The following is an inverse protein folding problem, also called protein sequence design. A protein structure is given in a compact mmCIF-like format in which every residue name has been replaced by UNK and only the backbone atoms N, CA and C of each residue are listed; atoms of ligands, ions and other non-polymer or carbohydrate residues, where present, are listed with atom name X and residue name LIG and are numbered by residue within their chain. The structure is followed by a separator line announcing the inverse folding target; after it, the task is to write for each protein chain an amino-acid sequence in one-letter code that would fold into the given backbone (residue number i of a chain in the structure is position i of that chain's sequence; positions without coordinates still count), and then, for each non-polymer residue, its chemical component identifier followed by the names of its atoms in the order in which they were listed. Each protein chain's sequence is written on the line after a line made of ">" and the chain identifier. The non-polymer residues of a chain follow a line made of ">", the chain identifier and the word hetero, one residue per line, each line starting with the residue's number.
data_IF_267958634184
#
_entry.id   IF_267958634184
#
_cell.length_a   1.000
_cell.length_b   1.000
_cell.length_c   1.000
_cell.angle_alpha   90.00
_cell.angle_beta   90.00
_cell.angle_gamma   90.00
#
_symmetry.space_group_name_H-M   'P 1'
#
loop_
_entity.id
_entity.type
_entity.pdbx_description
1 polymer ?
2 polymer ?
3 water ?
#
# COMPACT_ATOMS: atom_id res chain seq x y z
N UNK A 3 19.49 13.00 -12.45
CA UNK A 3 19.54 12.62 -11.02
C UNK A 3 18.53 13.42 -10.16
N UNK A 4 17.60 14.10 -10.81
CA UNK A 4 16.52 14.81 -10.14
C UNK A 4 15.26 14.51 -10.92
N UNK A 5 14.40 13.66 -10.40
CA UNK A 5 13.19 13.27 -11.12
C UNK A 5 11.94 14.10 -10.83
N UNK A 6 11.12 14.25 -11.87
CA UNK A 6 9.86 14.95 -11.84
C UNK A 6 8.86 14.02 -12.50
N UNK A 7 7.66 13.98 -11.95
CA UNK A 7 6.65 13.10 -12.47
C UNK A 7 5.44 13.88 -12.94
N UNK A 8 5.13 13.78 -14.23
CA UNK A 8 3.94 14.45 -14.76
C UNK A 8 2.74 13.50 -14.70
N UNK A 9 1.62 14.04 -14.24
CA UNK A 9 0.40 13.26 -14.12
C UNK A 9 -0.59 13.70 -15.18
N UNK A 10 -1.39 12.73 -15.65
CA UNK A 10 -2.39 12.98 -16.68
C UNK A 10 -3.35 14.13 -16.30
N UNK A 11 -3.54 14.37 -15.01
CA UNK A 11 -4.42 15.45 -14.57
C UNK A 11 -3.68 16.77 -14.34
N UNK A 12 -2.51 16.90 -14.97
CA UNK A 12 -1.77 18.16 -14.94
C UNK A 12 -0.74 18.35 -13.86
N UNK A 13 -0.96 17.78 -12.68
CA UNK A 13 0.00 17.90 -11.57
C UNK A 13 1.42 17.58 -12.01
N UNK A 14 2.38 18.23 -11.38
CA UNK A 14 3.79 18.08 -11.71
C UNK A 14 4.57 17.70 -10.45
N UNK A 15 4.31 16.48 -9.97
CA UNK A 15 4.89 15.91 -8.76
C UNK A 15 6.42 15.79 -8.75
N UNK A 16 7.04 16.50 -7.81
CA UNK A 16 8.48 16.38 -7.57
C UNK A 16 8.71 15.14 -6.74
N UNK A 17 9.91 14.58 -6.85
CA UNK A 17 10.22 13.37 -6.10
C UNK A 17 11.67 13.31 -5.64
N UNK A 18 11.97 12.30 -4.83
CA UNK A 18 13.30 12.08 -4.30
C UNK A 18 13.75 10.69 -4.74
N UNK A 19 14.64 10.65 -5.72
CA UNK A 19 15.11 9.40 -6.28
C UNK A 19 14.33 9.09 -7.53
N UNK A 20 14.73 8.04 -8.24
CA UNK A 20 14.05 7.64 -9.47
C UNK A 20 12.82 6.77 -9.17
N UNK A 21 11.64 7.19 -9.67
CA UNK A 21 10.40 6.43 -9.49
C UNK A 21 10.53 5.05 -10.09
N UNK A 22 9.56 4.19 -9.83
CA UNK A 22 9.61 2.84 -10.37
C UNK A 22 8.33 2.41 -11.05
N UNK A 23 8.42 2.14 -12.34
CA UNK A 23 7.27 1.71 -13.09
C UNK A 23 7.21 0.20 -13.08
N UNK A 24 6.28 -0.34 -12.29
CA UNK A 24 6.08 -1.78 -12.26
C UNK A 24 4.95 -2.12 -13.22
N UNK A 25 5.31 -2.76 -14.33
CA UNK A 25 4.32 -3.19 -15.33
C UNK A 25 3.62 -4.43 -14.85
N UNK A 26 4.14 -5.06 -13.80
CA UNK A 26 3.51 -6.25 -13.28
C UNK A 26 2.35 -5.91 -12.34
N UNK A 27 2.37 -4.71 -11.78
CA UNK A 27 1.32 -4.28 -10.86
C UNK A 27 0.50 -3.12 -11.42
N UNK A 28 1.08 -2.41 -12.38
CA UNK A 28 0.47 -1.22 -12.96
C UNK A 28 0.51 -0.10 -11.94
N UNK A 29 1.65 0.05 -11.28
CA UNK A 29 1.83 1.04 -10.23
C UNK A 29 3.20 1.69 -10.34
N UNK A 30 3.23 2.99 -10.06
CA UNK A 30 4.47 3.74 -10.05
C UNK A 30 4.80 4.02 -8.59
N UNK A 31 5.99 3.58 -8.15
CA UNK A 31 6.44 3.77 -6.77
C UNK A 31 7.35 4.98 -6.66
N UNK A 32 7.26 5.71 -5.56
CA UNK A 32 8.13 6.86 -5.36
C UNK A 32 8.22 7.37 -3.93
N UNK A 33 9.23 8.21 -3.69
CA UNK A 33 9.39 8.87 -2.42
C UNK A 33 9.14 10.34 -2.69
N UNK A 34 8.38 11.02 -1.83
CA UNK A 34 8.21 12.46 -2.00
C UNK A 34 9.31 13.20 -1.24
N UNK A 35 9.00 14.35 -0.66
CA UNK A 35 10.00 15.15 0.05
C UNK A 35 10.15 14.82 1.54
N UNK A 36 9.09 14.36 2.20
CA UNK A 36 9.17 14.03 3.62
C UNK A 36 9.55 12.57 3.86
N UNK A 37 10.33 11.99 2.97
CA UNK A 37 10.70 10.58 3.11
C UNK A 37 9.46 9.70 3.27
N UNK A 38 8.54 9.79 2.31
CA UNK A 38 7.32 8.98 2.31
C UNK A 38 7.23 8.14 1.04
N UNK A 39 7.15 6.82 1.21
CA UNK A 39 7.01 5.91 0.07
C UNK A 39 5.56 5.98 -0.38
N UNK A 40 5.39 6.21 -1.68
CA UNK A 40 4.07 6.42 -2.24
C UNK A 40 3.85 5.53 -3.47
N UNK A 41 2.61 5.47 -3.93
CA UNK A 41 2.27 4.65 -5.09
C UNK A 41 1.16 5.37 -5.82
N UNK A 42 1.27 5.40 -7.13
CA UNK A 42 0.28 6.08 -7.94
C UNK A 42 0.00 5.18 -9.13
N UNK A 43 -1.27 5.07 -9.52
CA UNK A 43 -1.63 4.28 -10.67
C UNK A 43 -0.87 4.74 -11.90
N UNK A 44 -0.13 3.83 -12.50
CA UNK A 44 0.61 4.11 -13.71
C UNK A 44 -0.27 4.87 -14.70
N UNK A 45 -1.53 4.45 -14.79
CA UNK A 45 -2.48 5.06 -15.69
C UNK A 45 -2.61 6.57 -15.50
N UNK A 46 -2.51 7.03 -14.26
CA UNK A 46 -2.60 8.45 -13.97
C UNK A 46 -1.27 9.18 -14.16
N UNK A 47 -0.24 8.48 -14.66
CA UNK A 47 1.07 9.07 -14.89
C UNK A 47 1.26 9.21 -16.41
N UNK A 48 1.71 10.36 -16.87
CA UNK A 48 1.93 10.52 -18.31
C UNK A 48 3.39 10.68 -18.75
N UNK A 49 4.25 11.16 -17.85
CA UNK A 49 5.67 11.35 -18.15
C UNK A 49 6.60 11.24 -16.93
N UNK A 50 7.76 10.62 -17.12
CA UNK A 50 8.79 10.56 -16.09
C UNK A 50 9.99 11.40 -16.57
N UNK A 51 10.27 12.49 -15.86
CA UNK A 51 11.31 13.42 -16.27
C UNK A 51 12.56 13.31 -15.40
N UNK A 52 13.69 12.97 -16.02
CA UNK A 52 14.96 12.98 -15.32
C UNK A 52 15.68 14.28 -15.71
N UNK A 53 16.02 15.09 -14.70
CA UNK A 53 16.73 16.33 -14.92
C UNK A 53 18.19 16.13 -14.56
N UNK A 54 19.03 16.08 -15.59
CA UNK A 54 20.44 15.78 -15.38
C UNK A 54 21.06 16.89 -14.54
N UNK A 55 22.01 16.53 -13.68
CA UNK A 55 22.74 17.53 -12.92
C UNK A 55 24.10 17.80 -13.58
N UNK A 56 24.55 19.05 -13.53
CA UNK A 56 25.85 19.39 -14.11
C UNK A 56 26.68 20.19 -13.08
N UNK A 57 27.96 19.90 -13.01
CA UNK A 57 28.86 20.65 -12.14
C UNK A 57 29.41 21.90 -12.83
N UNK B 2 -17.01 -3.94 9.60
CA UNK B 2 -16.11 -3.22 8.66
C UNK B 2 -16.43 -1.72 8.68
N UNK B 3 -15.77 -0.99 9.59
CA UNK B 3 -15.89 0.46 9.70
C UNK B 3 -15.34 1.16 8.48
N UNK B 4 -15.42 2.48 8.50
CA UNK B 4 -14.88 3.34 7.46
C UNK B 4 -14.02 4.39 8.15
N UNK B 5 -12.74 4.40 7.81
CA UNK B 5 -11.79 5.34 8.40
C UNK B 5 -11.56 6.61 7.57
N UNK B 6 -11.36 7.71 8.29
CA UNK B 6 -11.08 9.00 7.71
C UNK B 6 -10.00 9.58 8.57
N UNK B 7 -9.04 10.26 7.97
CA UNK B 7 -7.96 10.90 8.71
C UNK B 7 -8.10 12.40 8.56
N UNK B 8 -8.00 13.10 9.68
CA UNK B 8 -7.98 14.56 9.65
C UNK B 8 -6.52 14.98 9.76
N UNK B 9 -6.01 15.67 8.76
CA UNK B 9 -4.62 16.13 8.77
C UNK B 9 -4.47 17.48 9.45
N UNK B 10 -3.23 17.81 9.82
CA UNK B 10 -2.90 19.07 10.47
C UNK B 10 -3.37 20.25 9.61
N UNK B 11 -3.15 20.17 8.30
CA UNK B 11 -3.52 21.24 7.39
C UNK B 11 -5.03 21.35 7.11
N UNK B 12 -5.81 20.42 7.65
CA UNK B 12 -7.27 20.49 7.50
C UNK B 12 -7.92 19.58 6.47
N UNK B 13 -7.13 18.70 5.87
CA UNK B 13 -7.66 17.79 4.88
C UNK B 13 -8.33 16.58 5.54
N UNK B 14 -9.35 16.06 4.86
CA UNK B 14 -10.09 14.89 5.31
C UNK B 14 -9.85 13.75 4.33
N UNK B 15 -8.87 12.90 4.61
CA UNK B 15 -8.54 11.80 3.69
C UNK B 15 -9.31 10.52 4.02
N UNK B 16 -9.87 9.89 2.99
CA UNK B 16 -10.59 8.64 3.19
C UNK B 16 -9.65 7.48 2.89
N UNK B 17 -9.70 6.45 3.71
CA UNK B 17 -8.81 5.33 3.55
C UNK B 17 -9.54 4.02 3.30
N UNK B 18 -8.86 3.06 2.67
CA UNK B 18 -9.44 1.76 2.41
C UNK B 18 -8.94 0.85 3.52
N UNK B 19 -9.55 0.99 4.70
CA UNK B 19 -9.13 0.24 5.87
C UNK B 19 -8.48 1.15 6.90
N UNK B 20 -8.42 0.66 8.13
CA UNK B 20 -7.79 1.34 9.25
C UNK B 20 -6.33 1.71 8.97
N UNK B 21 -6.00 3.00 9.08
CA UNK B 21 -4.61 3.40 8.87
C UNK B 21 -3.77 2.77 9.96
N UNK B 22 -2.47 2.64 9.73
CA UNK B 22 -1.61 1.99 10.70
C UNK B 22 -0.55 2.95 11.19
N UNK B 23 -0.69 3.43 12.43
CA UNK B 23 0.27 4.36 12.97
C UNK B 23 1.50 3.62 13.52
N UNK B 24 2.65 3.90 12.92
CA UNK B 24 3.90 3.28 13.36
C UNK B 24 4.72 4.20 14.25
N UNK B 25 4.64 3.96 15.55
CA UNK B 25 5.34 4.77 16.53
C UNK B 25 6.84 4.55 16.49
N UNK B 26 7.27 3.52 15.79
CA UNK B 26 8.68 3.22 15.65
C UNK B 26 9.31 4.02 14.51
N UNK B 27 8.51 4.41 13.52
CA UNK B 27 9.04 5.11 12.36
C UNK B 27 8.54 6.53 12.22
N UNK B 28 7.35 6.81 12.74
CA UNK B 28 6.78 8.13 12.63
C UNK B 28 5.96 8.26 11.36
N UNK B 29 5.45 7.14 10.88
CA UNK B 29 4.67 7.15 9.66
C UNK B 29 3.28 6.53 9.84
N UNK B 30 2.31 7.06 9.08
CA UNK B 30 0.97 6.50 9.07
C UNK B 30 0.79 5.83 7.74
N UNK B 31 0.70 4.50 7.73
CA UNK B 31 0.49 3.79 6.47
C UNK B 31 -0.98 3.47 6.29
N UNK B 32 -1.48 3.74 5.08
CA UNK B 32 -2.87 3.48 4.77
C UNK B 32 -3.05 3.22 3.27
N UNK B 33 -4.28 2.87 2.90
CA UNK B 33 -4.67 2.72 1.50
C UNK B 33 -5.72 3.76 1.17
N UNK B 34 -5.67 4.36 0.00
CA UNK B 34 -6.71 5.32 -0.35
C UNK B 34 -7.82 4.55 -1.07
N UNK B 35 -8.74 5.22 -1.74
CA UNK B 35 -9.84 4.52 -2.41
C UNK B 35 -9.48 4.03 -3.82
N UNK B 36 -8.30 3.42 -3.93
CA UNK B 36 -7.80 2.85 -5.19
C UNK B 36 -6.88 1.68 -4.85
N UNK B 37 -6.89 1.27 -3.58
CA UNK B 37 -6.03 0.17 -3.15
C UNK B 37 -4.54 0.51 -3.00
N UNK B 38 -4.13 1.67 -3.51
CA UNK B 38 -2.75 2.11 -3.42
C UNK B 38 -2.31 2.42 -2.00
N UNK B 39 -1.11 1.95 -1.65
CA UNK B 39 -0.51 2.16 -0.34
C UNK B 39 0.12 3.55 -0.25
N UNK B 40 -0.15 4.25 0.85
CA UNK B 40 0.36 5.59 1.04
C UNK B 40 0.94 5.75 2.43
N UNK B 41 1.81 6.73 2.58
CA UNK B 41 2.38 7.06 3.87
C UNK B 41 2.24 8.55 4.03
N UNK B 42 1.97 8.98 5.25
CA UNK B 42 1.88 10.39 5.58
C UNK B 42 2.55 10.50 6.93
N UNK B 43 3.35 11.55 7.15
CA UNK B 43 4.02 11.74 8.43
C UNK B 43 2.99 11.84 9.54
N UNK B 44 3.17 11.02 10.58
CA UNK B 44 2.30 11.04 11.75
C UNK B 44 2.20 12.48 12.26
N UNK B 45 3.23 13.27 11.99
CA UNK B 45 3.30 14.67 12.37
C UNK B 45 2.18 15.48 11.71
N UNK B 46 1.77 15.05 10.53
CA UNK B 46 0.70 15.71 9.78
C UNK B 46 -0.71 15.25 10.15
N UNK B 47 -0.86 14.25 11.01
CA UNK B 47 -2.19 13.73 11.31
C UNK B 47 -2.74 14.24 12.65
N UNK B 48 -3.92 14.85 12.60
CA UNK B 48 -4.55 15.29 13.84
C UNK B 48 -5.38 14.15 14.42
N UNK B 49 -6.26 13.59 13.60
CA UNK B 49 -7.23 12.59 14.04
C UNK B 49 -7.41 11.39 13.09
N UNK B 50 -7.73 10.25 13.69
CA UNK B 50 -8.09 9.05 12.97
C UNK B 50 -9.53 8.83 13.40
N UNK B 51 -10.43 8.88 12.44
CA UNK B 51 -11.85 8.72 12.70
C UNK B 51 -12.36 7.39 12.14
N UNK B 52 -13.01 6.62 13.01
CA UNK B 52 -13.63 5.36 12.64
C UNK B 52 -15.13 5.58 12.62
N UNK B 53 -15.72 5.42 11.45
CA UNK B 53 -17.15 5.54 11.29
C UNK B 53 -17.73 4.14 11.26
N UNK B 54 -18.52 3.82 12.28
CA UNK B 54 -19.11 2.50 12.42
C UNK B 54 -20.26 2.31 11.44
N UNK B 55 -20.39 1.09 10.92
CA UNK B 55 -21.50 0.79 10.05
C UNK B 55 -22.58 0.09 10.86
N UNK B 56 -23.84 0.25 10.46
CA UNK B 56 -24.97 -0.40 11.14
C UNK B 56 -25.96 -0.92 10.12
N UNK B 57 -26.28 -2.22 10.16
CA UNK B 57 -27.24 -2.78 9.20
C UNK B 57 -28.66 -2.23 9.45
N UNK C 2 -29.35 26.32 18.44
CA UNK C 2 -27.98 26.73 18.00
C UNK C 2 -27.11 25.50 17.77
N UNK C 3 -26.33 25.54 16.69
CA UNK C 3 -25.39 24.49 16.39
C UNK C 3 -24.02 24.88 16.93
N UNK C 4 -23.31 23.91 17.48
CA UNK C 4 -21.98 24.14 18.05
C UNK C 4 -20.84 24.18 17.01
N UNK C 5 -19.90 25.09 17.20
CA UNK C 5 -18.76 25.21 16.29
C UNK C 5 -17.48 24.73 16.97
N UNK C 6 -16.53 24.28 16.16
CA UNK C 6 -15.25 23.79 16.63
C UNK C 6 -14.20 24.36 15.69
N UNK C 7 -13.01 24.62 16.23
CA UNK C 7 -11.91 25.13 15.41
C UNK C 7 -10.71 24.22 15.51
N UNK C 8 -10.38 23.56 14.40
CA UNK C 8 -9.22 22.71 14.35
C UNK C 8 -8.04 23.61 14.05
N UNK C 9 -7.08 23.62 14.96
CA UNK C 9 -5.88 24.44 14.81
C UNK C 9 -4.82 23.54 14.17
N UNK C 10 -3.89 24.13 13.42
CA UNK C 10 -2.82 23.37 12.76
C UNK C 10 -1.80 22.82 13.74
N UNK C 11 -2.14 22.88 15.02
CA UNK C 11 -1.32 22.32 16.09
C UNK C 11 -2.18 21.27 16.83
N UNK C 12 -3.20 20.75 16.15
CA UNK C 12 -4.06 19.74 16.74
C UNK C 12 -4.62 20.04 18.12
N UNK C 13 -5.25 21.19 18.30
CA UNK C 13 -5.89 21.53 19.57
C UNK C 13 -7.41 21.35 19.59
N UNK C 14 -8.08 21.57 18.47
CA UNK C 14 -9.53 21.38 18.42
C UNK C 14 -10.29 22.27 19.42
N UNK C 15 -10.16 23.59 19.29
CA UNK C 15 -10.81 24.56 20.18
C UNK C 15 -12.33 24.62 20.05
N UNK C 16 -13.04 24.34 21.15
CA UNK C 16 -14.50 24.43 21.16
C UNK C 16 -14.91 25.86 21.41
N UNK C 17 -16.03 26.26 20.81
CA UNK C 17 -16.47 27.64 20.95
C UNK C 17 -17.91 27.80 21.39
N UNK C 18 -18.29 29.05 21.55
CA UNK C 18 -19.65 29.44 21.89
C UNK C 18 -20.09 30.44 20.81
N UNK C 19 -20.90 29.97 19.87
CA UNK C 19 -21.32 30.79 18.74
C UNK C 19 -20.37 30.61 17.56
N UNK C 20 -20.80 31.04 16.38
CA UNK C 20 -19.96 30.96 15.17
C UNK C 20 -18.78 31.93 15.21
N UNK C 21 -17.54 31.41 15.01
CA UNK C 21 -16.30 32.19 14.98
C UNK C 21 -16.21 33.15 13.79
N UNK C 22 -15.79 34.39 14.06
CA UNK C 22 -15.68 35.41 13.02
C UNK C 22 -14.28 35.44 12.42
N UNK C 23 -14.17 35.11 11.14
CA UNK C 23 -12.89 35.16 10.46
C UNK C 23 -12.75 36.55 9.86
N UNK C 24 -11.85 37.36 10.42
CA UNK C 24 -11.63 38.69 9.89
C UNK C 24 -10.46 38.73 8.91
N UNK C 25 -10.79 38.60 7.63
CA UNK C 25 -9.82 38.65 6.53
C UNK C 25 -9.05 39.98 6.47
N UNK C 26 -9.63 41.04 7.02
CA UNK C 26 -9.02 42.36 7.02
C UNK C 26 -7.98 42.57 8.11
N UNK C 27 -7.90 41.63 9.06
CA UNK C 27 -6.96 41.71 10.16
C UNK C 27 -6.17 40.43 10.28
N UNK C 28 -6.72 39.35 9.73
CA UNK C 28 -6.06 38.05 9.79
C UNK C 28 -6.20 37.39 11.14
N UNK C 29 -7.34 37.58 11.78
CA UNK C 29 -7.59 37.02 13.09
C UNK C 29 -8.98 36.39 13.13
N UNK C 30 -9.10 35.27 13.82
CA UNK C 30 -10.39 34.62 13.97
C UNK C 30 -10.84 34.88 15.40
N UNK C 31 -11.99 35.54 15.54
CA UNK C 31 -12.52 35.88 16.85
C UNK C 31 -13.57 34.88 17.29
N UNK C 32 -13.58 34.58 18.59
CA UNK C 32 -14.55 33.65 19.17
C UNK C 32 -14.66 33.80 20.68
N UNK C 33 -15.76 33.33 21.27
CA UNK C 33 -15.86 33.24 22.72
C UNK C 33 -15.66 31.78 23.08
N UNK C 34 -14.84 31.52 24.09
CA UNK C 34 -14.63 30.14 24.54
C UNK C 34 -15.86 29.69 25.32
N UNK C 35 -15.69 28.71 26.20
CA UNK C 35 -16.80 28.20 27.00
C UNK C 35 -16.93 28.89 28.36
N UNK C 36 -16.12 29.92 28.57
CA UNK C 36 -16.23 30.77 29.75
C UNK C 36 -16.89 32.08 29.33
N UNK C 37 -17.21 32.20 28.05
CA UNK C 37 -17.85 33.40 27.51
C UNK C 37 -16.87 34.50 27.10
N UNK C 38 -15.62 34.36 27.54
CA UNK C 38 -14.58 35.32 27.23
C UNK C 38 -14.34 35.52 25.74
N UNK C 39 -14.03 36.75 25.36
CA UNK C 39 -13.68 37.08 23.99
C UNK C 39 -12.22 36.71 23.73
N UNK C 40 -11.98 36.02 22.62
CA UNK C 40 -10.66 35.52 22.32
C UNK C 40 -10.29 35.80 20.87
N UNK C 41 -9.00 35.73 20.57
CA UNK C 41 -8.52 35.89 19.20
C UNK C 41 -7.43 34.87 18.93
N UNK C 42 -7.41 34.37 17.70
CA UNK C 42 -6.39 33.42 17.29
C UNK C 42 -6.03 33.79 15.86
N UNK C 43 -4.74 33.67 15.53
CA UNK C 43 -4.29 33.91 14.18
C UNK C 43 -5.06 32.99 13.25
N UNK C 44 -5.52 33.54 12.13
CA UNK C 44 -6.25 32.75 11.16
C UNK C 44 -5.31 31.69 10.60
N UNK C 45 -4.06 32.07 10.42
CA UNK C 45 -3.01 31.17 9.95
C UNK C 45 -2.95 29.89 10.78
N UNK C 46 -3.35 29.99 12.04
CA UNK C 46 -3.34 28.85 12.93
C UNK C 46 -4.58 27.97 12.83
N UNK C 47 -5.59 28.42 12.11
CA UNK C 47 -6.83 27.65 11.99
C UNK C 47 -6.87 26.84 10.68
N UNK C 48 -7.20 25.56 10.79
CA UNK C 48 -7.27 24.67 9.64
C UNK C 48 -8.71 24.37 9.25
N UNK C 49 -9.58 24.27 10.26
CA UNK C 49 -10.98 23.94 10.03
C UNK C 49 -12.01 24.59 10.96
N UNK C 50 -13.02 25.21 10.38
CA UNK C 50 -14.15 25.68 11.16
C UNK C 50 -15.22 24.63 10.88
N UNK C 51 -15.58 23.89 11.93
CA UNK C 51 -16.55 22.80 11.83
C UNK C 51 -17.86 23.19 12.48
N UNK C 52 -18.96 23.15 11.73
CA UNK C 52 -20.25 23.33 12.37
C UNK C 52 -20.88 21.96 12.61
N UNK C 53 -21.26 21.72 13.88
CA UNK C 53 -21.96 20.49 14.26
C UNK C 53 -23.45 20.85 14.35
N UNK C 54 -24.21 20.42 13.34
CA UNK C 54 -25.63 20.78 13.31
C UNK C 54 -26.37 20.20 14.49
N UNK C 55 -27.28 21.00 15.04
CA UNK C 55 -28.12 20.54 16.13
C UNK C 55 -29.36 19.88 15.53
N UNK C 56 -29.73 18.73 16.07
CA UNK C 56 -30.89 17.96 15.61
C UNK C 56 -31.69 17.52 16.81
N UNK C 57 -33.00 17.69 16.77
CA UNK C 57 -33.84 17.20 17.85
C UNK C 57 -35.25 16.82 17.36
N UNK C 58 -35.63 15.56 17.62
CA UNK C 58 -36.95 15.06 17.22
C UNK C 58 -37.48 14.06 18.26
N UNK D 2 10.88 49.66 28.56
CA UNK D 2 9.79 48.95 29.30
C UNK D 2 10.20 47.58 29.92
N UNK D 3 9.29 46.98 30.67
CA UNK D 3 9.55 45.72 31.35
C UNK D 3 8.94 44.54 30.61
N UNK D 4 9.33 43.33 31.01
CA UNK D 4 8.70 42.13 30.48
C UNK D 4 7.73 41.67 31.55
N UNK D 5 6.60 41.09 31.13
CA UNK D 5 5.60 40.56 32.05
C UNK D 5 5.35 39.07 31.83
N UNK D 6 4.95 38.39 32.90
CA UNK D 6 4.57 36.99 32.84
C UNK D 6 3.44 36.83 33.83
N UNK D 7 2.40 36.09 33.46
CA UNK D 7 1.32 35.81 34.39
C UNK D 7 1.37 34.36 34.80
N UNK D 8 1.38 34.10 36.10
CA UNK D 8 1.36 32.72 36.58
C UNK D 8 -0.07 32.37 36.94
N UNK D 9 -0.64 31.41 36.25
CA UNK D 9 -2.03 31.03 36.49
C UNK D 9 -2.16 29.93 37.55
N UNK D 10 -3.38 29.69 38.01
CA UNK D 10 -3.68 28.63 38.97
C UNK D 10 -3.51 27.24 38.34
N UNK D 11 -3.94 27.08 37.09
CA UNK D 11 -3.84 25.80 36.40
C UNK D 11 -2.38 25.43 36.17
N UNK D 12 -1.50 26.41 36.36
CA UNK D 12 -0.07 26.17 36.24
C UNK D 12 0.66 26.97 35.19
N UNK D 13 -0.03 27.33 34.11
CA UNK D 13 0.56 28.09 33.02
C UNK D 13 1.49 29.22 33.46
N UNK D 14 2.33 29.66 32.53
CA UNK D 14 3.23 30.79 32.75
C UNK D 14 3.09 31.68 31.54
N UNK D 15 1.87 32.20 31.34
CA UNK D 15 1.57 33.03 30.18
C UNK D 15 2.48 34.26 30.04
N UNK D 16 3.08 34.39 28.86
CA UNK D 16 3.93 35.51 28.53
C UNK D 16 3.11 36.54 27.75
N UNK D 17 3.38 37.82 27.97
CA UNK D 17 2.64 38.83 27.27
C UNK D 17 3.52 39.87 26.55
N UNK D 18 2.84 40.72 25.78
CA UNK D 18 3.45 41.83 25.10
C UNK D 18 2.86 43.05 25.79
N UNK D 19 3.60 43.57 26.76
CA UNK D 19 3.13 44.71 27.52
C UNK D 19 2.54 44.31 28.87
N UNK D 20 1.87 45.27 29.50
CA UNK D 20 1.33 45.13 30.83
C UNK D 20 -0.10 44.56 30.80
N UNK D 21 -0.33 43.38 31.40
CA UNK D 21 -1.69 42.88 31.37
C UNK D 21 -2.59 43.83 32.12
N UNK D 22 -3.81 43.99 31.63
CA UNK D 22 -4.75 44.91 32.26
C UNK D 22 -5.76 44.13 33.09
N UNK D 23 -5.77 44.36 34.40
CA UNK D 23 -6.77 43.73 35.26
C UNK D 23 -8.02 44.60 35.38
N UNK D 24 -9.14 44.09 34.87
CA UNK D 24 -10.39 44.79 34.96
C UNK D 24 -11.25 44.21 36.06
N UNK D 25 -11.25 44.88 37.20
CA UNK D 25 -12.07 44.49 38.35
C UNK D 25 -13.56 44.69 38.10
N UNK D 26 -13.89 45.41 37.03
CA UNK D 26 -15.28 45.67 36.68
C UNK D 26 -15.90 44.60 35.79
N UNK D 27 -15.07 43.78 35.16
CA UNK D 27 -15.57 42.70 34.33
C UNK D 27 -15.12 41.37 34.89
N UNK D 28 -13.99 41.40 35.58
CA UNK D 28 -13.39 40.20 36.15
C UNK D 28 -12.47 39.53 35.16
N UNK D 29 -12.01 40.28 34.17
CA UNK D 29 -11.19 39.72 33.12
C UNK D 29 -9.82 40.38 33.10
N UNK D 30 -8.82 39.61 32.69
CA UNK D 30 -7.48 40.14 32.52
C UNK D 30 -7.22 40.12 31.03
N UNK D 31 -6.98 41.29 30.47
CA UNK D 31 -6.71 41.43 29.06
C UNK D 31 -5.23 41.61 28.87
N UNK D 32 -4.67 40.92 27.89
CA UNK D 32 -3.27 41.08 27.55
C UNK D 32 -3.06 40.89 26.04
N UNK D 33 -1.79 40.96 25.64
CA UNK D 33 -1.39 40.71 24.27
C UNK D 33 -0.36 39.60 24.35
N UNK D 34 -0.54 38.53 23.58
CA UNK D 34 0.44 37.45 23.57
C UNK D 34 1.55 37.86 22.62
N UNK D 35 2.55 37.00 22.45
CA UNK D 35 3.64 37.29 21.53
C UNK D 35 3.19 36.94 20.11
N UNK D 36 2.19 37.68 19.64
CA UNK D 36 1.65 37.49 18.30
C UNK D 36 0.56 38.54 18.05
N UNK D 37 0.63 39.64 18.80
CA UNK D 37 -0.32 40.73 18.65
C UNK D 37 -1.74 40.45 19.12
N UNK D 38 -2.12 39.16 19.13
CA UNK D 38 -3.46 38.74 19.55
C UNK D 38 -3.90 39.27 20.91
N UNK D 39 -5.11 39.82 20.95
CA UNK D 39 -5.70 40.32 22.18
C UNK D 39 -6.38 39.15 22.88
N UNK D 40 -5.89 38.82 24.06
CA UNK D 40 -6.44 37.71 24.83
C UNK D 40 -7.14 38.18 26.09
N UNK D 41 -7.98 37.31 26.62
CA UNK D 41 -8.68 37.56 27.88
C UNK D 41 -8.64 36.27 28.67
N UNK D 42 -8.60 36.41 29.99
CA UNK D 42 -8.54 35.27 30.88
C UNK D 42 -9.18 35.73 32.18
N UNK D 43 -10.01 34.87 32.76
CA UNK D 43 -10.64 35.20 34.03
C UNK D 43 -9.58 35.55 35.07
N UNK D 44 -9.84 36.59 35.85
CA UNK D 44 -8.93 37.01 36.88
C UNK D 44 -8.77 35.90 37.92
N UNK D 45 -9.87 35.23 38.25
CA UNK D 45 -9.81 34.14 39.22
C UNK D 45 -9.07 32.90 38.68
N UNK D 46 -8.60 33.01 37.44
CA UNK D 46 -7.80 31.98 36.78
C UNK D 46 -6.34 32.41 36.87
N UNK D 47 -6.12 33.62 37.40
CA UNK D 47 -4.79 34.23 37.47
C UNK D 47 -4.38 34.38 38.92
N UNK D 48 -3.13 34.06 39.25
CA UNK D 48 -2.69 34.19 40.64
C UNK D 48 -1.55 35.21 40.84
N UNK D 49 -0.71 35.33 39.80
CA UNK D 49 0.44 36.24 39.84
C UNK D 49 0.70 36.94 38.52
N UNK D 50 1.05 38.23 38.62
CA UNK D 50 1.52 39.03 37.49
C UNK D 50 2.92 39.56 37.87
N UNK D 51 3.93 38.88 37.37
CA UNK D 51 5.33 39.21 37.62
C UNK D 51 5.83 40.24 36.62
N UNK D 52 6.46 41.30 37.11
CA UNK D 52 7.07 42.31 36.23
C UNK D 52 8.60 42.29 36.32
N UNK D 53 9.27 41.97 35.22
CA UNK D 53 10.73 41.98 35.18
C UNK D 53 11.26 43.32 34.69
N UNK D 54 11.75 44.11 35.63
CA UNK D 54 12.32 45.41 35.32
C UNK D 54 13.53 45.27 34.42
N UNK D 55 13.56 46.08 33.36
CA UNK D 55 14.69 46.13 32.47
C UNK D 55 15.74 47.09 33.05
N UNK D 56 17.00 46.76 32.83
CA UNK D 56 18.09 47.59 33.32
C UNK D 56 19.14 47.70 32.26
N UNK D 57 19.47 48.92 31.85
CA UNK D 57 20.55 49.09 30.89
C UNK D 57 21.50 50.21 31.30
N UNK D 58 22.78 49.87 31.38
CA UNK D 58 23.81 50.87 31.63
C UNK D 58 24.54 51.12 30.30
N UNK E 2 -11.88 -5.64 13.16
CA UNK E 2 -10.46 -6.05 13.00
C UNK E 2 -10.38 -7.48 12.46
N UNK E 3 -11.27 -7.80 11.52
CA UNK E 3 -11.33 -9.14 10.94
C UNK E 3 -10.20 -9.35 9.95
N UNK E 4 -9.50 -10.48 10.09
CA UNK E 4 -8.40 -10.89 9.22
C UNK E 4 -8.95 -11.58 7.96
N UNK E 5 -8.17 -11.66 6.89
CA UNK E 5 -8.60 -12.37 5.69
C UNK E 5 -7.53 -13.30 5.13
N UNK E 6 -7.97 -14.43 4.58
CA UNK E 6 -7.05 -15.39 3.97
C UNK E 6 -7.69 -16.00 2.74
N UNK E 7 -6.92 -16.11 1.67
CA UNK E 7 -7.43 -16.69 0.44
C UNK E 7 -6.87 -18.10 0.21
N UNK E 8 -7.76 -19.01 -0.16
CA UNK E 8 -7.39 -20.37 -0.51
C UNK E 8 -7.39 -20.43 -2.04
N UNK E 9 -6.33 -20.98 -2.62
CA UNK E 9 -6.27 -21.06 -4.07
C UNK E 9 -6.50 -22.48 -4.57
N UNK E 10 -6.71 -22.62 -5.88
CA UNK E 10 -6.93 -23.93 -6.49
C UNK E 10 -5.65 -24.77 -6.46
N UNK E 11 -4.50 -24.13 -6.62
CA UNK E 11 -3.23 -24.85 -6.60
C UNK E 11 -2.82 -25.19 -5.18
N UNK E 12 -3.69 -24.89 -4.23
CA UNK E 12 -3.46 -25.27 -2.83
C UNK E 12 -2.66 -24.34 -1.93
N UNK E 13 -2.69 -23.04 -2.20
CA UNK E 13 -1.98 -22.06 -1.38
C UNK E 13 -2.92 -21.37 -0.41
N UNK E 14 -2.34 -20.79 0.63
CA UNK E 14 -3.09 -20.00 1.60
C UNK E 14 -2.41 -18.65 1.62
N UNK E 15 -3.11 -17.63 1.14
CA UNK E 15 -2.56 -16.28 1.05
C UNK E 15 -3.15 -15.39 2.11
N UNK E 16 -2.30 -14.86 2.98
CA UNK E 16 -2.75 -13.96 4.02
C UNK E 16 -2.73 -12.55 3.46
N UNK E 17 -3.86 -11.85 3.51
CA UNK E 17 -3.88 -10.45 3.07
C UNK E 17 -4.13 -9.54 4.26
N UNK E 18 -4.10 -8.23 4.03
CA UNK E 18 -4.41 -7.29 5.13
C UNK E 18 -5.73 -6.57 4.87
N UNK E 19 -6.80 -7.04 5.49
CA UNK E 19 -8.11 -6.49 5.25
C UNK E 19 -8.74 -7.25 4.09
N UNK E 20 -9.96 -6.88 3.72
CA UNK E 20 -10.72 -7.60 2.70
C UNK E 20 -10.07 -7.59 1.30
N UNK E 21 -10.07 -8.74 0.63
CA UNK E 21 -9.58 -8.85 -0.76
C UNK E 21 -10.54 -8.15 -1.72
N UNK E 22 -10.01 -7.55 -2.77
CA UNK E 22 -10.85 -6.86 -3.74
C UNK E 22 -11.07 -7.68 -5.01
N UNK E 23 -12.22 -8.31 -5.08
CA UNK E 23 -12.59 -9.11 -6.23
C UNK E 23 -13.28 -8.20 -7.24
N UNK E 24 -12.70 -8.11 -8.43
CA UNK E 24 -13.24 -7.28 -9.49
C UNK E 24 -13.72 -8.15 -10.65
N UNK E 25 -15.02 -8.41 -10.65
CA UNK E 25 -15.68 -9.21 -11.68
C UNK E 25 -15.56 -8.64 -13.10
N UNK E 26 -15.32 -7.34 -13.23
CA UNK E 26 -15.21 -6.72 -14.54
C UNK E 26 -13.88 -6.99 -15.23
N UNK E 27 -12.83 -7.24 -14.43
CA UNK E 27 -11.50 -7.49 -14.99
C UNK E 27 -11.01 -8.90 -14.72
N UNK E 28 -11.66 -9.59 -13.80
CA UNK E 28 -11.20 -10.93 -13.40
C UNK E 28 -10.01 -10.88 -12.46
N UNK E 29 -9.74 -9.71 -11.90
CA UNK E 29 -8.62 -9.54 -11.01
C UNK E 29 -8.99 -9.31 -9.56
N UNK E 30 -8.35 -10.06 -8.67
CA UNK E 30 -8.53 -9.85 -7.25
C UNK E 30 -7.27 -9.07 -6.85
N UNK E 31 -7.45 -7.95 -6.17
CA UNK E 31 -6.32 -7.14 -5.74
C UNK E 31 -6.18 -7.19 -4.23
N UNK E 32 -4.96 -7.42 -3.77
CA UNK E 32 -4.71 -7.56 -2.33
C UNK E 32 -3.30 -7.11 -1.95
N UNK E 33 -3.10 -7.00 -0.63
CA UNK E 33 -1.82 -6.61 -0.07
C UNK E 33 -1.36 -7.60 1.00
N UNK E 34 -0.05 -7.85 1.03
CA UNK E 34 0.54 -8.70 2.05
C UNK E 34 0.55 -7.99 3.39
N UNK E 39 1.90 -4.26 -3.10
CA UNK E 39 0.61 -4.60 -3.69
C UNK E 39 0.74 -5.90 -4.45
N UNK E 40 -0.36 -6.63 -4.55
CA UNK E 40 -0.38 -7.91 -5.23
C UNK E 40 -1.65 -8.07 -6.06
N UNK E 41 -1.62 -9.02 -6.99
CA UNK E 41 -2.80 -9.31 -7.79
C UNK E 41 -2.77 -10.77 -8.17
N UNK E 42 -3.94 -11.39 -8.17
CA UNK E 42 -4.10 -12.78 -8.54
C UNK E 42 -5.40 -12.88 -9.33
N UNK E 43 -5.36 -13.62 -10.43
CA UNK E 43 -6.57 -13.84 -11.20
C UNK E 43 -7.61 -14.56 -10.33
N UNK E 44 -8.87 -14.10 -10.44
CA UNK E 44 -10.00 -14.70 -9.74
C UNK E 44 -10.13 -16.20 -10.11
N UNK E 45 -9.48 -16.58 -11.20
CA UNK E 45 -9.49 -17.94 -11.70
C UNK E 45 -8.66 -18.83 -10.78
N UNK E 46 -7.63 -18.27 -10.17
CA UNK E 46 -6.78 -19.04 -9.27
C UNK E 46 -7.32 -19.02 -7.84
N UNK E 47 -8.47 -18.38 -7.62
CA UNK E 47 -9.01 -18.26 -6.27
C UNK E 47 -10.27 -19.07 -6.01
N UNK E 48 -10.15 -20.09 -5.17
CA UNK E 48 -11.27 -20.97 -4.85
C UNK E 48 -12.09 -20.51 -3.65
N UNK E 49 -11.42 -20.03 -2.61
CA UNK E 49 -12.11 -19.64 -1.38
C UNK E 49 -11.54 -18.43 -0.66
N UNK E 50 -12.42 -17.51 -0.27
CA UNK E 50 -12.08 -16.36 0.58
C UNK E 50 -12.54 -16.68 1.99
N UNK E 51 -11.62 -16.62 2.93
CA UNK E 51 -11.90 -16.93 4.32
C UNK E 51 -11.87 -15.67 5.19
N UNK E 52 -12.95 -15.43 5.93
CA UNK E 52 -12.96 -14.31 6.84
C UNK E 52 -12.85 -14.78 8.27
N UNK E 53 -11.67 -14.60 8.85
CA UNK E 53 -11.44 -14.95 10.24
C UNK E 53 -11.87 -13.73 11.07
N UNK E 54 -12.95 -13.92 11.84
CA UNK E 54 -13.51 -12.89 12.69
C UNK E 54 -12.63 -12.70 13.91
N UNK E 55 -12.78 -11.55 14.57
CA UNK E 55 -11.99 -11.21 15.76
C UNK E 55 -12.90 -11.22 16.98
N UNK E 56 -12.37 -11.70 18.11
CA UNK E 56 -13.17 -11.73 19.34
C UNK E 56 -12.41 -11.16 20.52
N UNK E 57 -12.96 -10.11 21.13
CA UNK E 57 -12.35 -9.47 22.30
C UNK E 57 -12.77 -10.21 23.57
N UNK F 2 4.37 -12.59 -37.20
CA UNK F 2 3.43 -12.37 -38.33
C UNK F 2 2.11 -13.07 -38.07
N UNK F 3 1.50 -12.71 -36.95
CA UNK F 3 0.21 -13.26 -36.51
C UNK F 3 0.28 -14.73 -36.11
N UNK F 4 1.37 -15.11 -35.44
CA UNK F 4 1.53 -16.47 -34.96
C UNK F 4 2.44 -16.37 -33.72
N UNK F 5 1.83 -16.30 -32.55
CA UNK F 5 2.57 -16.07 -31.32
C UNK F 5 2.57 -17.22 -30.32
N UNK F 6 3.57 -17.21 -29.45
CA UNK F 6 3.71 -18.19 -28.38
C UNK F 6 4.23 -17.46 -27.14
N UNK F 7 3.63 -17.76 -25.98
CA UNK F 7 4.06 -17.12 -24.74
C UNK F 7 4.79 -18.11 -23.83
N UNK F 8 5.98 -17.72 -23.41
CA UNK F 8 6.78 -18.53 -22.49
C UNK F 8 6.48 -18.02 -21.09
N UNK F 9 6.09 -18.92 -20.18
CA UNK F 9 5.77 -18.50 -18.82
C UNK F 9 6.90 -18.83 -17.85
N UNK F 10 7.04 -18.00 -16.82
CA UNK F 10 8.04 -18.19 -15.77
C UNK F 10 8.15 -19.65 -15.31
N UNK F 11 7.01 -20.33 -15.18
CA UNK F 11 6.99 -21.71 -14.69
C UNK F 11 7.34 -22.78 -15.72
N UNK F 12 7.46 -22.40 -16.98
CA UNK F 12 7.90 -23.36 -18.01
C UNK F 12 6.94 -23.66 -19.14
N UNK F 13 5.73 -23.10 -19.08
CA UNK F 13 4.71 -23.33 -20.11
C UNK F 13 4.94 -22.55 -21.39
N UNK F 14 4.48 -23.11 -22.50
CA UNK F 14 4.58 -22.50 -23.82
C UNK F 14 3.17 -22.39 -24.41
N UNK F 15 2.49 -21.29 -24.09
CA UNK F 15 1.09 -21.09 -24.48
C UNK F 15 0.87 -20.51 -25.87
N UNK F 16 0.34 -21.33 -26.77
CA UNK F 16 0.03 -20.86 -28.12
C UNK F 16 -1.14 -19.91 -27.98
N UNK F 17 -1.12 -18.81 -28.73
CA UNK F 17 -2.18 -17.83 -28.67
C UNK F 17 -2.67 -17.37 -30.03
N UNK F 18 -3.99 -17.36 -30.18
CA UNK F 18 -4.65 -16.90 -31.38
C UNK F 18 -4.54 -15.37 -31.51
N UNK F 19 -3.48 -14.90 -32.16
CA UNK F 19 -3.24 -13.47 -32.29
C UNK F 19 -2.11 -13.01 -31.39
N UNK F 20 -1.78 -11.72 -31.50
CA UNK F 20 -0.73 -11.10 -30.69
C UNK F 20 -1.31 -10.77 -29.30
N UNK F 21 -0.61 -11.18 -28.21
CA UNK F 21 -1.06 -10.89 -26.85
C UNK F 21 -1.05 -9.40 -26.55
N UNK F 22 -1.89 -8.98 -25.63
CA UNK F 22 -1.99 -7.57 -25.24
C UNK F 22 -1.44 -7.42 -23.83
N UNK F 23 -0.28 -6.79 -23.70
CA UNK F 23 0.32 -6.60 -22.37
C UNK F 23 -0.03 -5.22 -21.84
N UNK F 24 -0.91 -5.22 -20.84
CA UNK F 24 -1.38 -3.99 -20.20
C UNK F 24 -0.51 -3.62 -19.01
N UNK F 25 0.41 -2.69 -19.20
CA UNK F 25 1.29 -2.29 -18.09
C UNK F 25 0.55 -1.51 -17.01
N UNK F 26 -0.67 -1.06 -17.30
CA UNK F 26 -1.43 -0.29 -16.33
C UNK F 26 -2.21 -1.16 -15.36
N UNK F 27 -2.44 -2.40 -15.77
CA UNK F 27 -3.17 -3.37 -14.95
C UNK F 27 -2.28 -4.58 -14.73
N UNK F 28 -1.06 -4.51 -15.23
CA UNK F 28 -0.12 -5.63 -15.14
C UNK F 28 -0.76 -6.95 -15.57
N UNK F 29 -1.36 -6.96 -16.77
CA UNK F 29 -2.14 -8.11 -17.24
C UNK F 29 -1.95 -8.39 -18.72
N UNK F 30 -1.82 -9.67 -19.05
CA UNK F 30 -1.60 -10.10 -20.42
C UNK F 30 -2.89 -10.75 -20.89
N UNK F 31 -3.54 -10.13 -21.87
CA UNK F 31 -4.82 -10.62 -22.38
C UNK F 31 -4.69 -11.32 -23.72
N UNK F 32 -5.09 -12.58 -23.78
CA UNK F 32 -4.96 -13.35 -25.00
C UNK F 32 -6.13 -14.29 -25.23
N UNK F 33 -6.09 -14.98 -26.38
CA UNK F 33 -7.10 -15.94 -26.74
C UNK F 33 -6.48 -17.30 -27.01
N UNK F 34 -6.97 -18.29 -26.28
CA UNK F 34 -6.54 -19.69 -26.37
C UNK F 34 -6.41 -20.14 -27.83
N UNK F 35 -5.88 -21.36 -28.01
CA UNK F 35 -5.78 -21.99 -29.32
C UNK F 35 -7.16 -22.23 -29.94
N UNK F 36 -8.21 -22.08 -29.13
CA UNK F 36 -9.60 -22.31 -29.57
C UNK F 36 -10.44 -21.02 -29.63
N UNK F 37 -9.90 -19.95 -29.05
CA UNK F 37 -10.62 -18.69 -29.01
C UNK F 37 -11.18 -18.41 -27.63
N UNK F 38 -10.64 -19.10 -26.63
CA UNK F 38 -11.07 -18.85 -25.27
C UNK F 38 -10.38 -17.61 -24.78
N UNK F 39 -11.15 -16.63 -24.36
CA UNK F 39 -10.57 -15.42 -23.78
C UNK F 39 -9.86 -15.87 -22.52
N UNK F 40 -8.59 -15.50 -22.42
CA UNK F 40 -7.80 -15.84 -21.26
C UNK F 40 -7.07 -14.61 -20.77
N UNK F 41 -6.50 -14.72 -19.59
CA UNK F 41 -5.72 -13.67 -19.03
C UNK F 41 -4.72 -14.34 -18.09
N UNK F 42 -3.55 -13.73 -17.96
CA UNK F 42 -2.46 -14.24 -17.15
C UNK F 42 -1.69 -13.02 -16.71
N UNK F 43 -1.21 -13.02 -15.46
CA UNK F 43 -0.43 -11.89 -14.96
C UNK F 43 0.85 -11.72 -15.77
N UNK F 44 1.21 -10.48 -16.06
CA UNK F 44 2.45 -10.18 -16.76
C UNK F 44 3.63 -10.74 -15.96
N UNK F 45 3.51 -10.72 -14.63
CA UNK F 45 4.51 -11.27 -13.72
C UNK F 45 4.77 -12.78 -13.90
N UNK F 46 3.87 -13.46 -14.59
CA UNK F 46 4.07 -14.87 -14.88
C UNK F 46 4.61 -15.07 -16.28
N UNK F 47 4.55 -14.03 -17.11
CA UNK F 47 5.04 -14.15 -18.48
C UNK F 47 6.53 -13.89 -18.57
N UNK F 48 7.21 -14.64 -19.41
CA UNK F 48 8.65 -14.52 -19.55
C UNK F 48 9.03 -13.98 -20.93
N UNK F 49 8.47 -14.58 -21.97
CA UNK F 49 8.72 -14.17 -23.34
C UNK F 49 7.46 -14.20 -24.14
N UNK F 50 7.33 -13.28 -25.07
CA UNK F 50 6.24 -13.29 -26.03
C UNK F 50 6.93 -13.51 -27.37
N UNK F 51 6.88 -14.74 -27.86
CA UNK F 51 7.58 -15.11 -29.08
C UNK F 51 6.70 -14.95 -30.31
N UNK F 52 7.32 -14.48 -31.40
CA UNK F 52 6.60 -14.28 -32.64
C UNK F 52 7.23 -15.07 -33.76
N UNK F 53 6.40 -15.79 -34.49
CA UNK F 53 6.83 -16.56 -35.64
C UNK F 53 6.57 -15.75 -36.91
N UNK F 54 7.62 -15.43 -37.66
CA UNK F 54 7.44 -14.63 -38.86
C UNK F 54 6.87 -15.53 -39.94
N UNK F 55 6.14 -14.95 -40.88
CA UNK F 55 5.51 -15.72 -41.92
C UNK F 55 6.31 -15.62 -43.22
N UNK F 56 6.43 -16.77 -43.90
CA UNK F 56 7.16 -16.87 -45.15
C UNK F 56 6.43 -17.86 -46.03
N UNK F 57 6.12 -17.48 -47.26
CA UNK F 57 5.53 -18.42 -48.22
C UNK F 57 6.36 -18.53 -49.49
N UNK G 2 7.02 -34.45 -1.27
CA UNK G 2 5.95 -34.09 -2.24
C UNK G 2 5.20 -32.81 -1.83
N UNK G 3 4.77 -32.79 -0.57
CA UNK G 3 3.99 -31.68 -0.04
C UNK G 3 4.83 -30.55 0.54
N UNK G 4 4.20 -29.38 0.66
CA UNK G 4 4.79 -28.22 1.31
C UNK G 4 3.80 -27.93 2.41
N UNK G 5 4.29 -27.54 3.59
CA UNK G 5 3.42 -27.35 4.73
C UNK G 5 3.35 -25.90 5.17
N UNK G 6 2.31 -25.55 5.92
CA UNK G 6 2.14 -24.21 6.41
C UNK G 6 1.57 -24.27 7.82
N UNK G 7 1.96 -23.33 8.65
CA UNK G 7 1.47 -23.33 10.02
C UNK G 7 0.67 -22.08 10.33
N UNK G 8 -0.57 -22.27 10.77
CA UNK G 8 -1.40 -21.16 11.19
C UNK G 8 -1.29 -20.99 12.71
N UNK G 9 -0.52 -20.00 13.14
CA UNK G 9 -0.34 -19.76 14.57
C UNK G 9 -1.66 -19.27 15.18
N UNK G 10 -1.78 -19.35 16.50
CA UNK G 10 -3.00 -18.95 17.17
C UNK G 10 -3.23 -17.45 17.04
N UNK G 11 -2.16 -16.70 16.81
CA UNK G 11 -2.22 -15.23 16.72
C UNK G 11 -2.51 -14.69 15.33
N UNK G 12 -2.45 -15.52 14.30
CA UNK G 12 -2.82 -15.07 12.96
C UNK G 12 -1.83 -15.32 11.84
N UNK G 13 -0.60 -15.67 12.21
CA UNK G 13 0.47 -15.89 11.25
C UNK G 13 0.34 -17.18 10.45
N UNK G 14 0.92 -17.17 9.26
CA UNK G 14 1.00 -18.35 8.41
C UNK G 14 2.48 -18.58 8.11
N UNK G 15 3.06 -19.57 8.77
CA UNK G 15 4.50 -19.88 8.64
C UNK G 15 4.74 -21.01 7.65
N UNK G 16 5.46 -20.71 6.57
CA UNK G 16 5.76 -21.71 5.55
C UNK G 16 6.86 -22.63 6.04
N UNK G 17 6.64 -23.93 5.92
CA UNK G 17 7.56 -24.91 6.46
C UNK G 17 8.29 -25.79 5.45
N UNK G 18 9.61 -25.80 5.58
CA UNK G 18 10.45 -26.65 4.77
C UNK G 18 10.39 -28.06 5.33
N UNK G 19 9.54 -28.90 4.73
CA UNK G 19 9.34 -30.25 5.19
C UNK G 19 8.18 -30.31 6.16
N UNK G 20 7.72 -31.51 6.45
CA UNK G 20 6.63 -31.73 7.41
C UNK G 20 7.06 -31.40 8.84
N UNK G 21 6.43 -30.38 9.46
CA UNK G 21 6.76 -29.99 10.84
C UNK G 21 6.41 -31.12 11.81
N UNK G 22 7.17 -31.23 12.90
CA UNK G 22 6.98 -32.32 13.86
C UNK G 22 6.46 -31.82 15.19
N UNK G 23 5.32 -32.38 15.61
CA UNK G 23 4.70 -31.99 16.87
C UNK G 23 5.05 -33.03 17.95
N UNK G 24 5.77 -32.60 18.97
CA UNK G 24 6.19 -33.49 20.05
C UNK G 24 5.27 -33.37 21.27
N UNK G 25 4.35 -34.31 21.44
CA UNK G 25 3.41 -34.24 22.56
C UNK G 25 4.08 -34.36 23.94
N UNK G 26 5.27 -34.95 23.98
CA UNK G 26 5.99 -35.16 25.23
C UNK G 26 6.70 -33.90 25.74
N UNK G 27 7.26 -33.13 24.81
CA UNK G 27 7.96 -31.88 25.14
C UNK G 27 7.06 -30.68 24.92
N UNK G 28 5.94 -30.88 24.24
CA UNK G 28 5.04 -29.79 23.95
C UNK G 28 5.63 -28.81 22.95
N UNK G 29 6.52 -29.28 22.08
CA UNK G 29 7.18 -28.41 21.10
C UNK G 29 6.95 -28.78 19.66
N UNK G 30 6.76 -27.77 18.83
CA UNK G 30 6.66 -27.95 17.38
C UNK G 30 8.00 -27.49 16.85
N UNK G 31 8.68 -28.36 16.12
CA UNK G 31 9.97 -28.00 15.57
C UNK G 31 9.90 -28.03 14.04
N UNK G 32 10.52 -27.04 13.40
CA UNK G 32 10.48 -26.94 11.95
C UNK G 32 11.67 -26.22 11.35
N UNK G 33 11.52 -25.76 10.12
CA UNK G 33 12.53 -24.96 9.43
C UNK G 33 11.83 -23.95 8.52
N UNK G 34 12.03 -22.66 8.78
CA UNK G 34 11.41 -21.65 7.89
C UNK G 34 11.87 -21.81 6.42
N UNK G 35 11.38 -20.94 5.53
CA UNK G 35 11.72 -21.01 4.11
C UNK G 35 13.22 -21.25 3.90
N UNK G 36 14.04 -20.33 4.41
CA UNK G 36 15.49 -20.42 4.29
C UNK G 36 16.03 -21.82 4.59
N UNK G 37 15.83 -22.24 5.82
CA UNK G 37 16.33 -23.53 6.27
C UNK G 37 16.59 -23.43 7.75
N UNK G 38 16.45 -22.22 8.28
CA UNK G 38 16.60 -21.96 9.71
C UNK G 38 15.87 -22.99 10.56
N UNK G 39 16.58 -23.60 11.49
CA UNK G 39 15.95 -24.51 12.43
C UNK G 39 15.12 -23.66 13.38
N UNK G 40 13.85 -24.02 13.52
CA UNK G 40 12.98 -23.25 14.37
C UNK G 40 12.13 -24.16 15.26
N UNK G 41 11.42 -23.55 16.20
CA UNK G 41 10.55 -24.28 17.10
C UNK G 41 9.56 -23.30 17.72
N UNK G 42 8.30 -23.72 17.79
CA UNK G 42 7.26 -22.88 18.34
C UNK G 42 6.44 -23.73 19.27
N UNK G 43 5.97 -23.14 20.37
CA UNK G 43 5.13 -23.87 21.32
C UNK G 43 3.88 -24.43 20.61
N UNK G 44 3.51 -25.66 20.94
CA UNK G 44 2.32 -26.27 20.35
C UNK G 44 1.08 -25.43 20.59
N UNK G 45 0.90 -24.93 21.81
CA UNK G 45 -0.29 -24.14 22.15
C UNK G 45 -0.43 -22.83 21.37
N UNK G 46 0.61 -22.49 20.63
CA UNK G 46 0.60 -21.32 19.77
C UNK G 46 0.16 -21.70 18.36
N UNK G 47 0.08 -23.00 18.09
CA UNK G 47 -0.30 -23.50 16.76
C UNK G 47 -1.77 -23.89 16.61
N UNK G 48 -2.40 -23.40 15.54
CA UNK G 48 -3.78 -23.73 15.27
C UNK G 48 -3.94 -24.87 14.27
N UNK G 49 -3.35 -24.71 13.09
CA UNK G 49 -3.46 -25.72 12.04
C UNK G 49 -2.13 -26.04 11.38
N UNK G 50 -1.97 -27.30 10.97
CA UNK G 50 -0.83 -27.71 10.16
C UNK G 50 -1.40 -28.04 8.78
N UNK G 51 -1.31 -27.07 7.89
CA UNK G 51 -1.90 -27.20 6.56
C UNK G 51 -0.92 -27.81 5.58
N UNK G 52 -1.39 -28.80 4.82
CA UNK G 52 -0.55 -29.48 3.87
C UNK G 52 -1.09 -29.32 2.46
N UNK G 53 -0.21 -28.97 1.53
CA UNK G 53 -0.56 -28.79 0.13
C UNK G 53 -0.18 -30.06 -0.63
N UNK G 54 -1.17 -30.64 -1.31
CA UNK G 54 -0.94 -31.86 -2.09
C UNK G 54 -0.42 -31.55 -3.48
N UNK G 55 0.66 -32.22 -3.84
CA UNK G 55 1.27 -32.08 -5.15
C UNK G 55 0.43 -32.80 -6.19
N UNK G 56 0.26 -32.17 -7.36
CA UNK G 56 -0.44 -32.78 -8.49
C UNK G 56 0.37 -32.56 -9.76
N UNK G 57 0.65 -33.63 -10.49
CA UNK G 57 1.41 -33.52 -11.76
C UNK G 57 0.45 -33.32 -12.94
N UNK G 58 0.94 -32.65 -13.97
CA UNK G 58 0.20 -32.41 -15.24
C UNK G 58 -1.30 -32.13 -15.10
N UNK H 2 16.60 -31.32 -12.73
CA UNK H 2 16.11 -31.95 -14.01
C UNK H 2 15.99 -30.88 -15.10
N UNK H 3 16.95 -30.88 -16.02
CA UNK H 3 16.88 -29.95 -17.14
C UNK H 3 15.63 -30.13 -17.99
N UNK H 4 15.20 -29.04 -18.59
CA UNK H 4 14.05 -28.97 -19.45
C UNK H 4 14.60 -28.69 -20.86
N UNK H 5 13.88 -29.11 -21.90
CA UNK H 5 14.34 -28.93 -23.27
C UNK H 5 13.28 -28.34 -24.19
N UNK H 6 13.72 -27.51 -25.14
CA UNK H 6 12.83 -26.91 -26.14
C UNK H 6 13.54 -26.94 -27.48
N UNK H 7 12.80 -27.19 -28.56
CA UNK H 7 13.42 -27.24 -29.89
C UNK H 7 12.91 -26.16 -30.80
N UNK H 8 13.85 -25.45 -31.41
CA UNK H 8 13.55 -24.40 -32.37
C UNK H 8 13.63 -24.98 -33.77
N UNK H 9 12.47 -25.09 -34.41
CA UNK H 9 12.41 -25.61 -35.77
C UNK H 9 12.72 -24.48 -36.75
N UNK H 10 13.27 -24.83 -37.90
CA UNK H 10 13.66 -23.83 -38.89
C UNK H 10 12.51 -22.97 -39.37
N UNK H 11 11.28 -23.49 -39.32
CA UNK H 11 10.13 -22.73 -39.78
C UNK H 11 9.46 -21.87 -38.71
N UNK H 12 10.20 -21.59 -37.63
CA UNK H 12 9.69 -20.72 -36.56
C UNK H 12 8.81 -21.34 -35.49
N UNK H 13 9.05 -22.61 -35.14
CA UNK H 13 8.29 -23.26 -34.06
C UNK H 13 9.14 -23.56 -32.83
N UNK H 14 8.53 -23.42 -31.67
CA UNK H 14 9.18 -23.73 -30.39
C UNK H 14 8.47 -24.95 -29.84
N UNK H 15 9.15 -26.09 -29.86
CA UNK H 15 8.56 -27.35 -29.39
C UNK H 15 9.12 -27.78 -28.05
N UNK H 16 8.36 -27.51 -26.99
CA UNK H 16 8.72 -27.93 -25.65
C UNK H 16 8.56 -29.45 -25.54
N UNK H 17 9.40 -30.06 -24.72
CA UNK H 17 9.34 -31.51 -24.46
C UNK H 17 9.98 -31.89 -23.14
N UNK H 18 9.54 -33.00 -22.56
CA UNK H 18 10.13 -33.49 -21.30
C UNK H 18 11.43 -34.29 -21.49
N UNK H 19 12.54 -33.74 -21.04
CA UNK H 19 13.83 -34.43 -21.12
C UNK H 19 14.53 -34.40 -22.48
N UNK H 20 15.82 -34.71 -22.48
CA UNK H 20 16.71 -34.64 -23.65
C UNK H 20 16.13 -35.23 -24.95
N UNK H 21 16.11 -34.43 -26.04
CA UNK H 21 15.68 -34.91 -27.35
C UNK H 21 16.75 -35.81 -27.93
N UNK H 22 16.36 -36.96 -28.47
CA UNK H 22 17.31 -37.94 -28.99
C UNK H 22 17.51 -37.79 -30.50
N UNK H 23 18.71 -37.36 -30.89
CA UNK H 23 19.02 -37.11 -32.30
C UNK H 23 19.73 -38.31 -32.95
N UNK H 24 19.03 -38.93 -33.89
CA UNK H 24 19.52 -40.10 -34.58
C UNK H 24 20.23 -39.72 -35.89
N UNK H 25 21.55 -39.61 -35.86
CA UNK H 25 22.30 -39.28 -37.06
C UNK H 25 22.23 -40.35 -38.15
N UNK H 26 22.02 -41.60 -37.75
CA UNK H 26 21.92 -42.71 -38.68
C UNK H 26 20.59 -42.81 -39.43
N UNK H 27 19.55 -42.18 -38.90
CA UNK H 27 18.24 -42.17 -39.57
C UNK H 27 17.76 -40.75 -39.87
N UNK H 28 18.46 -39.75 -39.36
CA UNK H 28 18.05 -38.36 -39.49
C UNK H 28 16.78 -37.96 -38.73
N UNK H 29 16.58 -38.48 -37.52
CA UNK H 29 15.36 -38.22 -36.77
C UNK H 29 15.58 -37.86 -35.31
N UNK H 30 15.06 -36.72 -34.88
CA UNK H 30 15.15 -36.38 -33.47
C UNK H 30 13.81 -36.84 -32.90
N UNK H 31 13.87 -37.60 -31.82
CA UNK H 31 12.68 -38.13 -31.20
C UNK H 31 12.45 -37.47 -29.86
N UNK H 32 11.18 -37.31 -29.50
CA UNK H 32 10.82 -36.64 -28.26
C UNK H 32 9.41 -37.04 -27.88
N UNK H 33 8.85 -36.37 -26.88
CA UNK H 33 7.46 -36.58 -26.51
C UNK H 33 6.73 -35.25 -26.34
N UNK H 34 5.47 -35.23 -26.78
CA UNK H 34 4.64 -34.05 -26.68
C UNK H 34 4.60 -33.51 -25.26
N UNK H 35 4.24 -32.23 -25.14
CA UNK H 35 4.15 -31.56 -23.87
C UNK H 35 3.10 -30.47 -23.82
N UNK H 36 3.45 -29.27 -24.27
CA UNK H 36 2.54 -28.12 -24.23
C UNK H 36 1.31 -28.32 -25.14
N UNK H 37 0.23 -27.61 -24.85
CA UNK H 37 -0.96 -27.69 -25.69
C UNK H 37 -2.22 -28.08 -24.94
N UNK H 39 6.03 -40.66 -28.70
CA UNK H 39 4.93 -40.55 -29.65
C UNK H 39 5.10 -39.30 -30.52
N UNK H 40 6.34 -38.81 -30.62
CA UNK H 40 6.61 -37.64 -31.45
C UNK H 40 7.98 -37.71 -32.12
N UNK H 41 8.05 -37.25 -33.37
CA UNK H 41 9.32 -37.19 -34.10
C UNK H 41 9.29 -36.11 -35.17
N UNK H 42 10.40 -35.42 -35.30
CA UNK H 42 10.55 -34.36 -36.27
C UNK H 42 11.86 -34.62 -36.99
N UNK H 43 11.92 -34.25 -38.27
CA UNK H 43 13.12 -34.41 -39.07
C UNK H 43 14.27 -33.49 -38.67
N UNK H 44 15.42 -34.07 -38.32
CA UNK H 44 16.60 -33.29 -37.97
C UNK H 44 16.81 -32.10 -38.93
N UNK H 45 16.32 -32.24 -40.16
CA UNK H 45 16.45 -31.22 -41.20
C UNK H 45 15.60 -29.99 -40.87
N UNK H 46 14.51 -30.22 -40.14
CA UNK H 46 13.61 -29.16 -39.74
C UNK H 46 13.94 -28.60 -38.35
N UNK H 47 14.96 -29.14 -37.70
CA UNK H 47 15.38 -28.66 -36.38
C UNK H 47 16.62 -27.76 -36.45
N UNK H 48 16.47 -26.50 -36.03
CA UNK H 48 17.60 -25.56 -36.08
C UNK H 48 18.34 -25.41 -34.75
N UNK H 49 17.62 -25.45 -33.64
CA UNK H 49 18.25 -25.28 -32.34
C UNK H 49 17.58 -26.08 -31.23
N UNK H 50 18.41 -26.59 -30.33
CA UNK H 50 17.93 -27.32 -29.16
C UNK H 50 18.35 -26.53 -27.94
N UNK H 51 17.34 -26.06 -27.21
CA UNK H 51 17.53 -25.20 -26.08
C UNK H 51 17.38 -25.99 -24.79
N UNK H 52 18.41 -25.98 -23.96
CA UNK H 52 18.35 -26.68 -22.69
C UNK H 52 18.13 -25.66 -21.59
N UNK H 53 16.93 -25.63 -21.02
CA UNK H 53 16.63 -24.71 -19.93
C UNK H 53 16.99 -25.39 -18.61
N UNK H 54 18.02 -24.88 -17.95
CA UNK H 54 18.48 -25.44 -16.68
C UNK H 54 17.53 -25.07 -15.55
N UNK H 55 17.31 -25.98 -14.60
CA UNK H 55 16.49 -25.62 -13.43
C UNK H 55 17.36 -25.26 -12.23
N UNK H 56 17.04 -24.14 -11.61
CA UNK H 56 17.71 -23.65 -10.42
C UNK H 56 16.72 -23.76 -9.26
N UNK H 57 17.20 -24.15 -8.08
CA UNK H 57 16.33 -24.30 -6.91
C UNK H 57 16.10 -23.01 -6.15
N UNK I 1 17.43 -9.61 -19.94
CA UNK I 1 16.03 -10.10 -19.75
C UNK I 1 15.98 -11.43 -19.03
N UNK I 2 16.74 -12.41 -19.53
CA UNK I 2 16.80 -13.73 -18.94
C UNK I 2 17.16 -14.79 -19.98
N UNK I 3 16.25 -15.72 -20.23
CA UNK I 3 16.46 -16.78 -21.21
C UNK I 3 16.57 -16.30 -22.64
N UNK I 4 15.88 -16.96 -23.56
CA UNK I 4 15.98 -16.62 -24.98
C UNK I 4 15.36 -17.73 -25.80
N UNK I 5 14.54 -18.55 -25.15
CA UNK I 5 13.88 -19.67 -25.82
C UNK I 5 12.96 -20.37 -24.84
N UNK I 6 12.70 -19.72 -23.71
CA UNK I 6 11.85 -20.29 -22.69
C UNK I 6 11.98 -19.50 -21.40
N UNK I 7 12.13 -20.21 -20.28
CA UNK I 7 12.26 -19.55 -18.99
C UNK I 7 11.67 -20.35 -17.84
#
# INVERSE_FOLDING_TARGET
>A
XSSDYVMATKDGRMILTDGKPEIDDDTGLVSYHDQQGNAMQINRDDVSQIIERLEHHHHHH
>B
XSSDYVMATKDGRMILTDGKPEIDDDTGLVSYHDQQGNAMQINRDDVSQIIERLEHHHHHH
>C
XSSDYVMATKDGRMILTDGKPEIDDDTGLVSYHDQQGNAMQINRDDVSQIIERLEHHHHHH
>D
XSSDYVMATKDGRMILTDGKPEIDDDTGLVSYHDQQGNAMQINRDDVSQIIERLEHHHHHH
>E
XSSDYVMATKDGRMILTDGKPEIDDDTGLVSYHDQQGNAMQINRDDVSQIIERLEHHHHHH
>F
XSSDYVMATKDGRMILTDGKPEIDDDTGLVSYHDQQGNAMQINRDDVSQIIERLEHHHHHH
>G
XSSDYVMATKDGRMILTDGKPEIDDDTGLVSYHDQQGNAMQINRDDVSQIIERLEHHHHHH
>H
XSSDYVMATKDGRMILTDGKPEIDDDTGLVSYHDQQGNAMQINRDDVSQIIERLEHHHHHH
>I
GGGGGGG
#
